data_IF_911971025972
#
_entry.id   IF_911971025972
#
_cell.length_a   1.000
_cell.length_b   1.000
_cell.length_c   1.000
_cell.angle_alpha   90.00
_cell.angle_beta   90.00
_cell.angle_gamma   90.00
#
_symmetry.space_group_name_H-M   'P 1'
#
loop_
_entity.id
_entity.type
_entity.pdbx_description
1 polymer ?
#
# COMPACT_ATOMS: atom_id res chain seq x y z
N UNK A 1 -24.13 36.58 -29.63
CA UNK A 1 -23.11 36.29 -29.49
C UNK A 1 -22.83 35.40 -28.93
N UNK A 2 -21.38 34.36 -29.29
CA UNK A 2 -21.17 33.16 -29.26
C UNK A 2 -20.80 33.06 -27.83
N UNK A 3 -20.51 33.88 -27.45
CA UNK A 3 -19.31 33.92 -25.92
C UNK A 3 -18.28 33.46 -26.17
N UNK A 4 -18.15 32.83 -24.86
CA UNK A 4 -16.24 31.67 -25.05
C UNK A 4 -17.17 30.37 -25.26
N UNK A 5 -15.62 30.46 -26.18
CA UNK A 5 -15.57 28.78 -26.71
C UNK A 5 -14.49 27.81 -26.85
N UNK A 6 -14.76 26.79 -26.28
CA UNK A 6 -14.01 26.03 -25.69
C UNK A 6 -13.94 24.44 -26.54
N UNK A 7 -12.65 24.00 -27.69
CA UNK A 7 -12.83 22.82 -27.92
C UNK A 7 -12.15 21.38 -26.95
N UNK A 8 -13.38 20.72 -26.78
CA UNK A 8 -13.23 19.42 -25.87
C UNK A 8 -12.63 18.27 -25.85
N UNK A 9 -12.94 18.20 -27.64
CA UNK A 9 -12.24 16.98 -27.63
C UNK A 9 -11.73 17.41 -29.56
N UNK A 10 -10.94 16.40 -29.71
CA UNK A 10 -10.32 15.95 -31.29
C UNK A 10 -10.23 14.61 -31.43
N UNK A 11 -10.90 13.81 -32.72
CA UNK A 11 -10.69 12.61 -32.75
C UNK A 11 -10.53 12.39 -34.13
N UNK A 12 -9.95 11.22 -34.59
CA UNK A 12 -10.03 10.46 -35.93
C UNK A 12 -11.36 9.50 -35.98
N UNK A 13 -12.13 9.89 -36.95
CA UNK A 13 -13.28 8.97 -37.06
C UNK A 13 -12.88 8.20 -38.47
N UNK A 14 -12.49 8.33 -39.33
CA UNK A 14 -11.57 7.79 -40.41
C UNK A 14 -10.76 8.44 -41.23
N UNK A 15 -10.15 7.97 -42.20
CA UNK A 15 -9.20 8.27 -42.34
C UNK A 15 -9.20 9.52 -43.69
N UNK A 16 -8.29 10.81 -43.31
CA UNK A 16 -8.78 12.17 -43.62
C UNK A 16 -9.81 12.92 -43.20
N UNK A 17 -10.80 11.73 -42.13
CA UNK A 17 -11.89 13.00 -41.50
C UNK A 17 -11.46 12.80 -39.84
N UNK A 18 -11.81 14.25 -39.24
CA UNK A 18 -11.71 14.60 -37.93
C UNK A 18 -12.65 15.11 -37.17
N UNK A 19 -13.08 14.69 -36.16
CA UNK A 19 -14.26 15.19 -35.22
C UNK A 19 -13.87 15.95 -34.37
N UNK A 20 -14.75 17.42 -34.30
CA UNK A 20 -14.17 18.09 -33.43
C UNK A 20 -15.37 18.48 -32.15
N UNK A 21 -15.20 18.39 -30.77
CA UNK A 21 -16.47 18.49 -30.13
C UNK A 21 -16.14 20.36 -29.38
N UNK A 22 -17.04 21.41 -29.56
CA UNK A 22 -16.61 22.35 -28.90
C UNK A 22 -18.06 22.61 -27.91
N UNK A 23 -17.62 23.11 -27.02
CA UNK A 23 -18.63 23.80 -25.84
C UNK A 23 -18.51 25.27 -25.95
N UNK A 24 -19.96 26.45 -26.24
CA UNK A 24 -19.80 27.57 -26.09
C UNK A 24 -20.90 28.26 -25.25
N UNK A 25 -20.95 29.99 -25.10
CA UNK A 25 -21.81 30.19 -23.98
C UNK A 25 -21.81 29.58 -22.59
N UNK A 26 -23.29 29.13 -22.13
CA UNK A 26 -23.53 28.37 -21.20
C UNK A 26 -22.50 27.16 -21.00
N UNK A 27 -22.62 26.47 -22.21
CA UNK A 27 -21.99 25.03 -21.84
C UNK A 27 -20.30 25.82 -21.47
N UNK A 28 -19.73 26.37 -22.20
CA UNK A 28 -18.53 26.36 -21.69
C UNK A 28 -18.32 27.08 -20.24
N UNK A 29 -19.21 27.90 -19.76
CA UNK A 29 -19.19 28.57 -18.28
C UNK A 29 -19.54 27.50 -17.14
N UNK A 30 -20.32 26.76 -17.73
CA UNK A 30 -20.54 25.39 -17.06
C UNK A 30 -19.51 24.46 -16.66
N UNK A 31 -18.25 24.70 -17.99
CA UNK A 31 -17.49 23.70 -17.76
C UNK A 31 -16.21 24.42 -16.36
N UNK A 32 -16.04 25.41 -16.82
CA UNK A 32 -15.11 26.23 -16.19
C UNK A 32 -15.70 26.41 -14.39
N UNK A 33 -16.77 26.33 -13.92
CA UNK A 33 -17.71 26.50 -12.58
C UNK A 33 -17.31 25.11 -12.35
N UNK A 34 -17.37 24.06 -13.14
CA UNK A 34 -16.85 22.59 -12.97
C UNK A 34 -15.30 22.67 -12.46
N UNK A 35 -14.96 22.81 -13.07
CA UNK A 35 -13.02 22.85 -13.04
C UNK A 35 -12.66 23.79 -11.64
N UNK A 36 -12.87 24.92 -11.56
CA UNK A 36 -13.22 25.80 -10.84
C UNK A 36 -13.48 25.21 -9.41
N UNK A 37 -14.20 24.15 -8.91
CA UNK A 37 -14.83 23.64 -7.68
C UNK A 37 -14.33 22.57 -7.64
N UNK A 38 -13.73 22.13 -8.44
CA UNK A 38 -12.64 21.03 -8.15
C UNK A 38 -11.48 21.69 -8.04
N UNK A 39 -10.49 22.12 -8.70
CA UNK A 39 -9.35 23.05 -8.02
C UNK A 39 -9.38 23.61 -6.44
N UNK A 40 -10.97 24.19 -6.14
CA UNK A 40 -10.72 24.67 -4.72
C UNK A 40 -10.95 23.64 -3.91
N UNK A 41 -11.82 22.52 -4.42
CA UNK A 41 -11.74 20.98 -3.45
C UNK A 41 -10.56 20.35 -2.98
N UNK A 42 -9.08 20.84 -4.23
CA UNK A 42 -8.06 19.94 -4.04
C UNK A 42 -6.93 21.15 -3.32
N UNK A 43 -7.22 22.59 -3.78
CA UNK A 43 -6.64 23.22 -2.60
C UNK A 43 -6.87 22.76 -0.78
N UNK A 44 -8.13 23.24 -0.72
CA UNK A 44 -8.44 22.98 0.70
C UNK A 44 -7.94 21.58 1.43
N UNK A 45 -8.00 20.60 0.61
CA UNK A 45 -7.48 19.17 0.86
C UNK A 45 -6.18 19.04 0.96
N UNK A 46 -5.35 20.26 0.19
CA UNK A 46 -4.15 20.22 0.31
C UNK A 46 -3.31 21.53 1.48
N UNK A 47 -4.70 22.07 2.08
CA UNK A 47 -4.24 23.35 3.20
C UNK A 47 -3.03 24.43 1.72
N UNK A 48 -4.28 24.25 0.64
CA UNK A 48 -3.02 25.64 0.09
C UNK A 48 -4.07 27.21 -0.48
N UNK A 49 -3.64 28.02 0.40
CA UNK A 49 -4.04 28.86 0.12
C UNK A 49 -4.89 28.86 -1.58
N UNK A 50 -6.40 29.16 -1.29
CA UNK A 50 -6.65 29.63 -2.36
C UNK A 50 -6.86 30.95 -2.33
N UNK A 51 -5.59 31.35 -3.79
CA UNK A 51 -5.52 32.70 -4.09
C UNK A 51 -6.63 33.14 -5.22
N UNK A 52 -7.88 33.37 -5.15
CA UNK A 52 -9.21 33.69 -6.06
C UNK A 52 -8.59 34.66 -6.69
N UNK A 53 -7.94 34.22 -7.77
CA UNK A 53 -7.20 35.33 -9.03
C UNK A 53 -7.80 35.05 -9.93
N UNK A 54 -9.12 35.30 -9.73
CA UNK A 54 -10.22 35.40 -11.27
C UNK A 54 -10.36 37.23 -11.50
N UNK A 55 -9.61 38.18 -10.09
CA UNK A 55 -9.68 39.43 -10.57
C UNK A 55 -8.77 39.57 -12.15
N UNK A 56 -9.64 39.86 -13.29
CA UNK A 56 -8.73 40.83 -14.23
C UNK A 56 -8.29 39.16 -15.08
N UNK A 57 -8.48 38.11 -14.79
CA UNK A 57 -7.53 37.01 -15.38
C UNK A 57 -9.43 37.21 -16.66
N UNK A 58 -8.51 37.08 -18.16
CA UNK A 58 -9.55 36.00 -19.35
C UNK A 58 -10.53 34.99 -18.82
N UNK A 59 -11.50 34.54 -18.76
CA UNK A 59 -11.57 33.51 -18.28
C UNK A 59 -11.69 32.15 -19.20
N UNK A 60 -10.82 32.29 -20.55
CA UNK A 60 -10.71 31.40 -21.08
C UNK A 60 -8.97 31.30 -20.64
N UNK A 61 -7.90 32.24 -20.01
CA UNK A 61 -6.71 31.42 -19.68
C UNK A 61 -7.15 31.14 -18.29
N UNK A 62 -8.26 31.58 -17.83
CA UNK A 62 -8.27 30.62 -16.34
C UNK A 62 -9.12 29.46 -16.48
N UNK A 63 -9.30 28.80 -17.25
CA UNK A 63 -9.75 27.53 -17.97
C UNK A 63 -8.64 26.67 -18.49
N UNK A 64 -7.47 27.33 -19.33
CA UNK A 64 -6.69 26.35 -19.40
C UNK A 64 -5.32 26.37 -18.21
N UNK A 65 -5.51 27.24 -17.25
CA UNK A 65 -5.01 27.18 -16.32
C UNK A 65 -5.59 26.12 -15.28
N UNK A 66 -6.83 25.90 -15.23
CA UNK A 66 -7.08 24.90 -14.20
C UNK A 66 -6.85 23.66 -14.65
N UNK A 67 -7.20 23.73 -16.07
CA UNK A 67 -6.88 22.39 -16.94
C UNK A 67 -5.46 21.80 -17.03
N UNK A 68 -4.63 22.74 -17.08
CA UNK A 68 -3.10 22.44 -16.94
C UNK A 68 -2.76 22.01 -15.46
N UNK A 69 -2.84 22.36 -14.70
CA UNK A 69 -2.77 22.01 -12.98
C UNK A 69 -3.84 20.90 -12.54
N UNK A 70 -4.71 20.54 -13.36
CA UNK A 70 -5.34 19.02 -13.34
C UNK A 70 -4.94 18.49 -13.97
N UNK A 71 -3.79 18.50 -14.95
CA UNK A 71 -3.05 17.40 -15.92
C UNK A 71 -1.99 17.25 -14.83
N UNK A 72 -1.27 17.88 -14.27
CA UNK A 72 -0.08 18.10 -13.68
C UNK A 72 -0.41 17.51 -12.17
N UNK A 73 -1.53 17.37 -11.62
CA UNK A 73 -1.66 16.88 -10.68
C UNK A 73 -2.19 15.18 -10.47
N UNK A 74 -2.90 14.61 -12.22
CA UNK A 74 -3.10 13.52 -12.22
C UNK A 74 -1.78 12.56 -12.80
N UNK A 75 -0.78 12.99 -13.41
CA UNK A 75 0.30 12.63 -13.64
C UNK A 75 1.33 12.56 -12.18
N UNK A 76 1.41 13.62 -11.74
CA UNK A 76 2.42 13.39 -9.78
C UNK A 76 1.19 12.54 -9.36
N UNK A 77 0.06 12.36 -9.41
CA UNK A 77 -0.63 11.10 -8.46
C UNK A 77 -0.41 9.49 -9.04
N UNK A 78 -0.10 9.73 -10.52
CA UNK A 78 -0.24 8.68 -11.24
C UNK A 78 -2.14 8.27 -11.53
N UNK A 79 -2.40 9.21 -11.50
CA UNK A 79 -3.91 8.56 -11.60
C UNK A 79 -4.69 9.53 -13.38
N UNK A 80 -6.19 9.22 -13.17
CA UNK A 80 -7.05 10.05 -13.93
C UNK A 80 -7.39 11.68 -13.70
N UNK A 81 -6.98 12.19 -14.52
CA UNK A 81 -8.46 13.87 -13.61
C UNK A 81 -9.13 13.96 -13.31
N UNK A 82 -10.05 12.47 -12.96
CA UNK A 82 -11.08 12.83 -12.67
C UNK A 82 -10.99 12.52 -11.25
N UNK A 83 -10.29 11.57 -10.70
CA UNK A 83 -9.73 10.97 -9.89
C UNK A 83 -8.57 11.44 -8.83
N UNK A 84 -8.28 12.77 -9.42
CA UNK A 84 -7.10 13.52 -8.67
C UNK A 84 -7.82 13.57 -7.27
N UNK A 85 -8.84 13.97 -6.73
CA UNK A 85 -9.34 14.92 -5.48
C UNK A 85 -9.62 13.09 -4.50
N UNK A 86 -10.34 12.22 -5.49
CA UNK A 86 -10.52 11.05 -4.43
C UNK A 86 -9.13 10.39 -4.27
N UNK A 87 -7.97 10.22 -5.28
CA UNK A 87 -6.57 10.28 -4.78
C UNK A 87 -5.87 10.89 -3.54
N UNK A 88 -5.98 11.75 -3.69
CA UNK A 88 -5.56 12.88 -2.38
C UNK A 88 -6.33 12.28 -1.08
N UNK A 89 -7.47 12.36 -0.95
CA UNK A 89 -8.34 11.87 0.14
C UNK A 89 -8.07 10.45 0.70
N UNK A 90 -7.60 9.14 -0.62
CA UNK A 90 -7.55 7.97 -0.44
C UNK A 90 -6.04 7.71 0.79
N UNK A 91 -4.99 8.75 -0.35
CA UNK A 91 -3.37 8.87 0.38
C UNK A 91 -3.14 9.43 1.98
N UNK A 92 -4.39 10.29 2.49
CA UNK A 92 -4.55 11.35 3.52
C UNK A 92 -5.34 10.47 4.33
N UNK A 93 -6.34 9.04 3.97
CA UNK A 93 -6.80 8.50 4.99
C UNK A 93 -5.89 7.42 5.17
N UNK A 94 -4.65 6.72 4.22
CA UNK A 94 -4.04 6.04 4.57
C UNK A 94 -2.48 6.70 5.71
N UNK A 95 -2.32 8.11 5.07
CA UNK A 95 -1.11 8.17 6.01
C UNK A 95 -1.72 8.11 7.66
N UNK A 96 -3.09 8.78 7.83
CA UNK A 96 -3.95 8.47 9.00
C UNK A 96 -4.04 7.40 9.99
N UNK A 97 -4.27 6.29 8.67
CA UNK A 97 -4.18 4.57 9.67
C UNK A 97 -2.52 4.58 9.98
N UNK A 98 -1.70 4.74 8.85
CA UNK A 98 -0.41 4.18 8.99
C UNK A 98 0.44 5.04 10.62
N UNK A 99 -0.58 6.30 10.63
CA UNK A 99 0.19 6.97 11.90
C UNK A 99 -0.24 6.57 13.20
N UNK A 100 -1.48 5.57 13.19
CA UNK A 100 -2.35 5.23 14.38
C UNK A 100 -1.38 3.47 14.74
N UNK A 101 -1.06 3.25 13.32
CA UNK A 101 -0.21 1.65 13.41
C UNK A 101 1.26 1.99 14.22
N UNK A 102 1.66 3.38 13.78
CA UNK A 102 2.95 3.68 14.28
C UNK A 102 3.26 4.13 15.79
N UNK A 103 1.79 4.27 15.95
CA UNK A 103 1.49 5.02 17.37
C UNK A 103 2.09 6.26 17.58
N UNK A 104 1.80 7.48 16.36
CA UNK A 104 2.63 8.88 16.13
C UNK A 104 1.44 9.22 16.32
N UNK A 105 1.07 10.75 16.90
CA UNK A 105 0.33 11.79 16.73
C UNK A 105 -0.12 12.38 14.86
N UNK A 106 -1.19 13.11 15.26
CA UNK A 106 -1.20 13.98 14.01
C UNK A 106 -0.12 14.26 13.60
N UNK A 107 -0.64 14.67 12.10
CA UNK A 107 0.39 15.53 11.24
C UNK A 107 0.45 16.80 11.59
N UNK A 108 1.63 17.67 12.06
CA UNK A 108 1.96 19.27 11.72
C UNK A 108 0.85 19.92 10.66
N UNK A 109 0.29 20.87 10.88
CA UNK A 109 -0.15 21.47 9.42
C UNK A 109 0.13 22.49 9.12
N UNK A 110 0.61 21.93 7.95
CA UNK A 110 1.27 23.07 7.26
C UNK A 110 0.76 23.65 5.68
N UNK A 111 1.12 24.95 5.82
CA UNK A 111 0.46 25.62 4.68
C UNK A 111 0.89 25.53 2.95
N UNK A 112 0.44 25.72 2.47
CA UNK A 112 1.47 25.27 1.08
C UNK A 112 0.91 26.65 -0.22
N UNK A 113 2.12 26.98 -0.85
CA UNK A 113 2.02 27.77 -1.89
C UNK A 113 1.30 27.14 -3.43
N UNK A 114 1.32 26.15 -3.29
CA UNK A 114 0.97 25.32 -4.69
C UNK A 114 -0.10 24.19 -4.23
N UNK A 115 -0.75 24.08 -5.40
CA UNK A 115 -1.37 22.65 -4.81
C UNK A 115 -0.46 21.54 -5.31
N UNK A 116 0.55 21.86 -6.10
CA UNK A 116 2.02 20.11 -6.54
C UNK A 116 2.70 20.26 -5.11
N UNK A 117 3.17 21.26 -4.59
CA UNK A 117 3.77 21.21 -3.50
C UNK A 117 3.29 20.51 -2.50
N UNK A 118 2.04 20.81 -2.37
CA UNK A 118 1.47 20.28 -1.35
C UNK A 118 1.14 18.30 -2.20
N UNK A 119 0.79 17.92 -2.83
CA UNK A 119 0.64 16.97 -3.52
C UNK A 119 1.82 16.31 -2.97
N UNK A 120 3.25 16.72 -3.89
CA UNK A 120 4.57 16.59 -3.63
C UNK A 120 4.76 16.08 -2.01
N UNK A 121 4.17 16.66 -1.17
CA UNK A 121 4.54 16.63 0.52
C UNK A 121 3.83 15.50 0.92
N UNK A 122 2.66 15.52 0.59
CA UNK A 122 1.45 14.14 1.21
C UNK A 122 2.19 13.01 0.34
N UNK A 123 2.59 13.02 -1.23
CA UNK A 123 3.30 11.65 -0.95
C UNK A 123 4.45 11.08 -0.40
N UNK A 124 5.39 12.34 -0.25
CA UNK A 124 6.40 11.69 0.60
C UNK A 124 6.23 11.51 2.19
N UNK A 125 5.34 12.43 2.30
CA UNK A 125 5.01 11.63 4.36
C UNK A 125 4.59 10.43 4.36
N UNK A 126 3.57 9.68 2.79
CA UNK A 126 3.06 8.37 2.73
C UNK A 126 4.10 7.73 2.31
N UNK A 127 5.14 7.53 1.63
CA UNK A 127 6.25 6.76 1.59
C UNK A 127 7.21 6.55 2.31
N UNK A 128 7.71 7.50 3.05
CA UNK A 128 7.79 7.51 4.88
C UNK A 128 6.91 6.45 5.42
N UNK A 129 5.88 6.77 6.27
CA UNK A 129 5.33 6.34 6.70
C UNK A 129 5.51 4.64 6.64
N UNK A 130 5.04 4.46 5.02
CA UNK A 130 4.81 2.82 4.95
C UNK A 130 6.22 2.52 4.76
N UNK A 131 7.19 3.25 4.83
CA UNK A 131 8.83 2.68 5.37
C UNK A 131 9.01 2.55 6.46
N UNK A 132 8.55 3.14 7.79
CA UNK A 132 8.48 3.17 8.88
C UNK A 132 7.55 2.02 9.75
N UNK A 133 6.57 2.00 8.92
CA UNK A 133 5.36 0.92 9.08
C UNK A 133 6.18 -0.33 8.73
N UNK A 134 6.99 -0.29 7.27
CA UNK A 134 7.78 -2.05 7.30
C UNK A 134 9.20 -2.15 8.16
N UNK A 135 9.61 -1.37 8.63
CA UNK A 135 10.74 -1.29 9.23
C UNK A 135 9.96 -1.94 11.24
N UNK A 136 9.28 -1.30 11.43
CA UNK A 136 8.41 -1.91 12.37
C UNK A 136 8.02 -3.25 12.66
N UNK A 137 7.68 -3.71 11.66
CA UNK A 137 7.05 -5.06 11.41
C UNK A 137 8.00 -6.01 11.58
N UNK A 138 9.66 -5.67 10.83
CA UNK A 138 10.49 -6.12 10.54
C UNK A 138 11.28 -6.42 11.86
N UNK A 139 11.01 -5.41 12.73
CA UNK A 139 12.09 -5.38 13.84
C UNK A 139 11.10 -6.39 15.44
N UNK A 140 9.50 -6.08 14.63
CA UNK A 140 9.18 -6.71 16.15
C UNK A 140 9.41 -8.59 15.78
N UNK A 141 9.11 -8.89 14.25
CA UNK A 141 9.66 -10.37 14.16
C UNK A 141 10.76 -10.75 14.31
N UNK A 142 11.80 -9.56 14.81
CA UNK A 142 13.15 -9.75 14.68
C UNK A 142 13.14 -10.04 16.35
N UNK A 143 12.68 -9.71 17.14
CA UNK A 143 12.41 -9.49 18.24
C UNK A 143 11.57 -10.89 19.07
N UNK A 144 11.01 -11.43 18.31
CA UNK A 144 10.00 -12.70 18.30
C UNK A 144 11.01 -13.69 17.87
N UNK A 145 11.42 -13.46 17.04
CA UNK A 145 12.64 -14.54 16.24
C UNK A 145 13.72 -14.78 17.34
N UNK A 146 14.05 -13.32 18.10
CA UNK A 146 15.39 -13.87 18.75
C UNK A 146 14.51 -14.68 20.44
N UNK A 147 13.62 -14.49 20.54
CA UNK A 147 12.90 -14.78 21.62
C UNK A 147 12.52 -16.41 21.53
N UNK A 148 12.22 -16.77 20.02
CA UNK A 148 11.87 -18.31 20.28
C UNK A 148 13.22 -19.00 19.43
N UNK A 149 14.50 -18.59 19.25
CA UNK A 149 15.56 -19.31 19.98
C UNK A 149 16.31 -19.55 21.06
N UNK A 150 16.22 -18.17 21.62
CA UNK A 150 16.53 -18.26 23.24
C UNK A 150 15.66 -18.96 23.84
N UNK A 151 14.50 -19.27 23.80
CA UNK A 151 13.87 -20.54 24.39
C UNK A 151 13.63 -21.65 24.23
N UNK A 152 14.29 -22.28 22.56
CA UNK A 152 14.64 -23.36 22.15
C UNK A 152 15.11 -24.49 23.18
N UNK A 153 14.60 -25.81 22.69
CA UNK A 153 15.20 -26.94 23.26
C UNK A 153 16.32 -27.93 22.78
N UNK A 154 17.29 -28.32 23.32
CA UNK A 154 18.07 -28.90 23.06
C UNK A 154 17.59 -30.55 23.01
N UNK A 155 16.98 -31.19 22.11
CA UNK A 155 17.12 -32.23 22.10
C UNK A 155 18.06 -33.11 21.17
N UNK A 156 18.42 -34.00 21.52
CA UNK A 156 18.88 -35.13 20.84
C UNK A 156 20.42 -34.78 20.07
N UNK A 157 20.61 -33.43 20.71
CA UNK A 157 21.96 -32.74 19.84
C UNK A 157 20.99 -31.70 19.03
N UNK A 158 20.25 -31.52 18.51
CA UNK A 158 19.27 -30.92 17.63
C UNK A 158 18.62 -29.25 18.48
N UNK A 159 18.53 -28.15 18.25
CA UNK A 159 18.22 -27.39 18.34
C UNK A 159 16.45 -26.90 18.14
N UNK A 160 15.85 -27.64 19.08
CA UNK A 160 13.89 -27.91 18.80
C UNK A 160 13.63 -26.47 18.61
N UNK A 161 13.07 -25.60 18.23
CA UNK A 161 12.40 -24.33 18.27
C UNK A 161 10.85 -24.52 18.24
N UNK A 162 9.73 -24.47 18.72
CA UNK A 162 8.28 -24.61 19.20
C UNK A 162 7.88 -23.28 19.26
N UNK A 163 6.46 -23.17 18.27
CA UNK A 163 5.98 -22.18 18.76
C UNK A 163 3.93 -22.27 18.08
N UNK A 164 3.29 -21.80 18.20
CA UNK A 164 2.14 -21.63 18.17
C UNK A 164 1.64 -20.14 17.92
N UNK A 165 1.28 -19.87 16.91
CA UNK A 165 0.64 -18.46 16.74
C UNK A 165 -0.84 -18.48 16.34
N UNK A 166 -1.57 -17.30 16.56
CA UNK A 166 -3.34 -17.12 16.64
C UNK A 166 -3.43 -16.60 15.17
N UNK A 167 -4.29 -16.79 14.42
CA UNK A 167 -4.60 -16.36 13.15
C UNK A 167 -3.57 -15.52 11.70
N UNK A 168 -2.36 -16.63 12.07
CA UNK A 168 -1.05 -15.79 11.03
C UNK A 168 -1.20 -17.59 10.05
N UNK A 169 -1.27 -16.38 8.57
CA UNK A 169 -1.40 -17.48 7.73
C UNK A 169 -0.10 -18.07 7.40
N UNK A 170 -0.32 -19.16 6.26
CA UNK A 170 0.86 -19.88 5.61
C UNK A 170 2.05 -19.83 5.34
N UNK A 171 1.70 -17.99 4.21
CA UNK A 171 2.78 -17.41 4.08
C UNK A 171 4.08 -16.71 4.88
N UNK A 172 3.42 -16.29 5.91
CA UNK A 172 3.66 -15.29 7.24
C UNK A 172 3.90 -16.70 8.07
N UNK A 173 3.79 -18.01 8.38
CA UNK A 173 4.30 -18.50 8.82
C UNK A 173 6.22 -19.27 8.30
N UNK A 174 5.61 -19.45 6.81
CA UNK A 174 6.87 -19.43 6.27
C UNK A 174 8.20 -18.76 6.42
N UNK A 175 7.80 -17.55 6.16
CA UNK A 175 8.90 -16.55 6.51
C UNK A 175 9.25 -15.63 7.36
N UNK A 176 8.65 -16.50 8.50
CA UNK A 176 8.86 -16.64 9.74
C UNK A 176 10.08 -17.68 10.25
N UNK A 177 9.76 -19.01 10.10
CA UNK A 177 10.36 -20.54 9.59
C UNK A 177 11.56 -20.08 9.21
N UNK A 178 11.85 -19.32 7.76
CA UNK A 178 12.87 -19.17 6.94
C UNK A 178 14.20 -18.15 7.78
N UNK A 179 13.13 -16.86 8.36
CA UNK A 179 13.89 -16.30 9.46
C UNK A 179 14.84 -17.29 10.00
N UNK A 180 13.93 -17.88 11.34
CA UNK A 180 14.56 -19.07 12.26
C UNK A 180 15.77 -19.71 11.45
N UNK A 181 15.32 -20.24 10.39
CA UNK A 181 16.49 -21.16 10.14
C UNK A 181 17.67 -20.20 9.18
N UNK A 182 17.79 -19.61 8.81
CA UNK A 182 18.83 -18.45 8.83
C UNK A 182 19.31 -18.12 10.16
N UNK A 183 18.59 -17.93 11.19
CA UNK A 183 19.33 -17.46 12.51
C UNK A 183 19.77 -18.75 13.70
N UNK A 184 19.76 -19.98 12.81
CA UNK A 184 19.77 -21.20 13.99
C UNK A 184 20.54 -22.18 13.39
N UNK A 185 21.39 -22.66 13.73
CA UNK A 185 22.30 -23.64 13.10
C UNK A 185 22.08 -25.04 13.68
N UNK A 186 21.73 -26.10 13.35
CA UNK A 186 21.32 -27.33 14.05
C UNK A 186 19.76 -27.33 14.41
N UNK A 187 18.69 -26.74 14.31
CA UNK A 187 17.50 -26.23 14.54
C UNK A 187 16.79 -26.98 13.42
N UNK A 188 15.85 -27.59 14.37
CA UNK A 188 14.33 -28.16 14.26
C UNK A 188 13.52 -26.98 14.00
N UNK A 189 13.06 -26.93 13.46
CA UNK A 189 11.77 -25.23 13.62
C UNK A 189 10.17 -26.13 13.12
N UNK A 190 9.37 -25.75 14.69
CA UNK A 190 7.57 -26.58 14.35
C UNK A 190 6.55 -25.56 14.80
N UNK A 191 6.35 -24.57 13.67
CA UNK A 191 5.39 -23.92 13.63
C UNK A 191 3.98 -23.84 13.52
N UNK A 192 2.63 -23.59 14.17
CA UNK A 192 1.53 -23.93 14.06
C UNK A 192 0.55 -22.59 14.43
N UNK A 193 -0.15 -22.59 13.50
CA UNK A 193 -1.24 -21.28 13.71
C UNK A 193 -2.67 -21.86 13.83
N UNK A 194 -3.34 -20.90 14.93
CA UNK A 194 -4.38 -21.75 15.48
C UNK A 194 -5.52 -20.36 15.03
N UNK A 195 -6.06 -20.76 13.87
CA UNK A 195 -7.51 -19.83 13.64
C UNK A 195 -8.98 -21.05 13.75
N UNK A 196 -10.18 -20.44 13.67
CA UNK A 196 -11.54 -21.24 13.45
C UNK A 196 -11.48 -22.35 12.67
N UNK A 197 -11.16 -22.28 11.75
CA UNK A 197 -11.36 -23.00 10.29
C UNK A 197 -10.16 -23.60 10.19
N UNK A 198 -8.79 -23.65 10.35
CA UNK A 198 -7.28 -24.14 9.65
C UNK A 198 -6.93 -23.79 11.04
N UNK A 199 -5.90 -24.93 10.56
CA UNK A 199 -4.59 -25.14 11.64
C UNK A 199 -3.41 -25.39 10.92
N UNK A 200 -3.07 -24.11 9.91
CA UNK A 200 -1.76 -24.55 9.17
C UNK A 200 -0.58 -24.91 9.83
N UNK A 201 0.54 -25.90 9.41
CA UNK A 201 1.73 -25.81 10.35
C UNK A 201 2.77 -25.99 9.04
N UNK A 202 3.87 -25.93 9.63
CA UNK A 202 5.82 -26.02 8.74
C UNK A 202 6.30 -26.31 9.52
N UNK A 203 6.59 -27.15 9.19
CA UNK A 203 8.25 -28.24 9.78
C UNK A 203 9.26 -27.80 8.64
N UNK A 204 10.34 -26.97 9.43
CA UNK A 204 11.70 -26.50 8.95
C UNK A 204 12.99 -27.17 9.28
N UNK A 205 13.93 -27.73 8.73
CA UNK A 205 15.29 -28.10 9.56
C UNK A 205 16.52 -26.97 9.12
N UNK A 206 17.12 -27.24 9.43
CA UNK A 206 18.67 -26.39 9.01
C UNK A 206 19.50 -27.56 8.52
N UNK A 207 20.50 -27.00 7.48
CA UNK A 207 20.62 -27.58 6.53
C UNK A 207 22.01 -28.34 7.19
N UNK A 208 22.46 -28.46 8.43
CA UNK A 208 23.27 -29.18 9.13
C UNK A 208 22.45 -30.37 9.94
N UNK A 209 20.87 -30.46 9.78
CA UNK A 209 20.32 -31.30 10.25
C UNK A 209 19.71 -32.89 8.85
N UNK A 210 19.93 -33.39 9.95
CA UNK A 210 19.69 -35.51 9.07
C UNK A 210 18.55 -35.96 9.17
N UNK A 211 17.45 -34.84 9.20
CA UNK A 211 16.18 -35.29 9.87
C UNK A 211 15.38 -34.79 8.85
N UNK A 212 14.68 -35.69 8.53
CA UNK A 212 13.47 -35.60 7.27
C UNK A 212 12.31 -34.96 7.76
N UNK A 213 11.89 -33.27 7.56
CA UNK A 213 11.04 -32.45 7.85
C UNK A 213 9.39 -33.01 7.31
N UNK A 214 9.72 -33.91 6.52
CA UNK A 214 8.19 -34.29 5.87
C UNK A 214 7.50 -35.57 7.03
N UNK A 215 8.73 -36.34 7.64
CA UNK A 215 8.33 -37.10 8.43
C UNK A 215 7.65 -37.01 9.43
N UNK A 216 8.10 -35.56 10.16
CA UNK A 216 7.58 -34.86 11.55
C UNK A 216 6.40 -34.39 11.21
N UNK A 217 5.84 -33.59 9.78
CA UNK A 217 4.76 -33.03 9.48
C UNK A 217 3.82 -34.27 9.21
N UNK A 218 4.32 -35.36 8.88
CA UNK A 218 3.46 -36.70 8.91
C UNK A 218 2.62 -36.62 10.43
N UNK A 219 3.86 -37.05 11.76
CA UNK A 219 3.17 -37.12 12.62
C UNK A 219 2.14 -35.79 13.22
N UNK A 220 2.42 -34.73 12.68
CA UNK A 220 1.71 -33.65 13.13
C UNK A 220 0.20 -33.73 12.39
N UNK A 221 0.41 -34.05 10.70
CA UNK A 221 -1.13 -34.60 10.23
C UNK A 221 -1.92 -35.14 10.83
N UNK A 222 -0.91 -36.10 11.68
CA UNK A 222 -1.82 -37.49 11.96
C UNK A 222 -2.44 -37.16 13.23
N UNK A 223 -2.02 -36.22 14.09
CA UNK A 223 -2.72 -35.76 15.13
C UNK A 223 -3.86 -33.97 15.06
N UNK A 224 -3.24 -33.72 14.18
CA UNK A 224 -4.29 -32.58 13.75
C UNK A 224 -5.41 -32.53 13.03
N UNK A 225 -5.16 -33.88 12.00
CA UNK A 225 -6.01 -34.09 10.76
C UNK A 225 -5.36 -33.29 9.37
N UNK A 226 -6.09 -33.73 8.01
CA UNK A 226 -5.91 -32.96 7.26
C UNK A 226 -4.68 -33.49 6.40
N UNK A 227 -4.22 -32.57 5.71
CA UNK A 227 -3.44 -32.79 4.53
C UNK A 227 -1.82 -32.16 4.61
N UNK A 228 -0.70 -32.35 4.08
CA UNK A 228 0.45 -32.06 4.17
C UNK A 228 1.68 -32.58 3.55
N UNK A 229 2.92 -31.64 2.75
CA UNK A 229 3.71 -32.45 2.49
C UNK A 229 4.95 -31.62 2.35
N UNK A 230 6.02 -31.65 1.41
CA UNK A 230 6.81 -30.92 1.42
C UNK A 230 8.26 -31.53 0.75
N UNK A 231 9.36 -30.92 0.90
CA UNK A 231 10.74 -31.45 0.83
C UNK A 231 11.58 -32.06 2.10
N UNK A 232 12.65 -32.52 1.83
CA UNK A 232 13.17 -33.13 3.42
C UNK A 232 13.51 -31.99 4.06
N UNK A 233 14.28 -30.64 3.93
CA UNK A 233 14.52 -29.57 4.59
C UNK A 233 12.96 -28.72 5.11
N UNK A 234 11.96 -28.85 4.28
CA UNK A 234 10.97 -28.01 4.14
C UNK A 234 9.47 -28.79 4.11
N UNK A 235 9.12 -29.02 4.87
CA UNK A 235 7.16 -29.26 5.08
C UNK A 235 6.39 -28.74 5.65
N UNK A 236 5.12 -28.35 4.97
CA UNK A 236 3.69 -28.21 5.40
C UNK A 236 2.37 -28.84 5.33
N UNK A 237 1.30 -28.55 6.06
CA UNK A 237 -0.23 -28.93 5.78
C UNK A 237 -0.50 -28.10 6.96
N UNK A 238 -1.89 -28.90 7.13
CA UNK A 238 -2.70 -28.31 7.78
C UNK A 238 -4.34 -28.72 7.26
#
# INVERSE_FOLDING_TARGET
EIGMLKITSESGVSAGVRRIEAVTGAGANLLLDELSQNYSAISNELFVEDIDSRDGVDALDYLRFLEEENISFAKALNCSNDQVLKKIVQIKEENNDLLKELNRGPLEFKIFDTCIEGIENLMAINKSLKKDSKQLQSEDIGSSIKALVDSSLLVEGYQLITSTFEDTDSKELREIADRLRNKSENSIIVLISISEDKAPAIVACSKDVDIDAREIMKHLINQLGGSGGGRSDFAQGG
#
